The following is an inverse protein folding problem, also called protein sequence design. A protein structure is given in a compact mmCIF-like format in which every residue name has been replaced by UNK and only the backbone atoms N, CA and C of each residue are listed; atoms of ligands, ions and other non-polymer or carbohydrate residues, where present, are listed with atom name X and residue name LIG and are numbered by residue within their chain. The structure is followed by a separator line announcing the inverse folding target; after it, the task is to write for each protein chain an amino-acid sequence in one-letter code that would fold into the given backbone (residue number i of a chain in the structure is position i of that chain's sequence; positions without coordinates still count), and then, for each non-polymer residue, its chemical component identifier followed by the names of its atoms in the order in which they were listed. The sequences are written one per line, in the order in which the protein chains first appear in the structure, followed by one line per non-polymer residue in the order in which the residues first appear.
data_IF_728288413426
#
_entry.id   IF_728288413426
#
_cell.length_a   1.000
_cell.length_b   1.000
_cell.length_c   1.000
_cell.angle_alpha   90.00
_cell.angle_beta   90.00
_cell.angle_gamma   90.00
#
_symmetry.space_group_name_H-M   'P 1'
#
loop_
_entity.id
_entity.type
_entity.pdbx_description
1 polymer ?
#
# COMPACT_ATOMS: atom_id res chain seq x y z
N UNK A 1 -11.38 -3.59 -60.65
CA UNK A 1 -11.32 -3.94 -59.89
C UNK A 1 -11.08 -3.60 -59.39
N UNK A 2 -11.50 -3.55 -58.49
CA UNK A 2 -11.23 -3.05 -57.46
C UNK A 2 -11.19 -3.26 -57.27
N UNK A 3 -10.72 -3.75 -57.01
CA UNK A 3 -10.54 -4.03 -56.16
C UNK A 3 -11.35 -3.32 -55.34
N UNK A 4 -11.81 -4.04 -54.94
CA UNK A 4 -12.50 -4.44 -53.36
C UNK A 4 -11.85 -4.28 -52.43
N UNK A 5 -10.44 -4.03 -52.55
CA UNK A 5 -10.12 -3.87 -51.76
C UNK A 5 -10.35 -3.42 -50.37
N UNK A 6 -10.10 -4.67 -49.21
CA UNK A 6 -10.61 -3.86 -48.07
C UNK A 6 -9.97 -3.03 -47.14
N UNK A 7 -9.77 -2.15 -46.26
CA UNK A 7 -8.88 -1.72 -45.55
C UNK A 7 -8.63 -2.79 -44.57
N UNK A 8 -7.41 -3.27 -44.60
CA UNK A 8 -7.38 -4.30 -43.76
C UNK A 8 -8.16 -4.69 -42.55
N UNK A 9 -8.41 -5.64 -42.40
CA UNK A 9 -9.48 -5.77 -41.43
C UNK A 9 -8.37 -6.41 -39.90
N UNK A 10 -8.73 -5.28 -39.50
CA UNK A 10 -7.79 -5.95 -37.90
C UNK A 10 -8.50 -7.23 -37.33
N UNK A 11 -7.79 -8.00 -37.27
CA UNK A 11 -8.33 -9.14 -36.04
C UNK A 11 -9.08 -8.67 -35.49
N UNK A 12 -9.78 -9.47 -35.14
CA UNK A 12 -11.16 -9.23 -33.66
C UNK A 12 -10.37 -8.58 -32.88
N UNK A 13 -10.26 -7.57 -32.66
CA UNK A 13 -9.52 -7.38 -31.54
C UNK A 13 -10.64 -7.27 -30.51
N UNK A 14 -9.88 -7.95 -28.71
CA UNK A 14 -10.42 -8.08 -27.48
C UNK A 14 -10.68 -6.43 -27.39
N UNK A 15 -12.12 -6.18 -26.87
CA UNK A 15 -12.44 -4.87 -26.49
C UNK A 15 -11.01 -4.17 -25.97
N UNK A 16 -10.57 -3.18 -25.65
CA UNK A 16 -9.55 -2.31 -24.90
C UNK A 16 -9.02 -2.58 -23.69
N UNK A 17 -8.07 -3.52 -23.05
CA UNK A 17 -7.98 -3.45 -21.86
C UNK A 17 -8.88 -2.47 -20.82
N UNK A 18 -9.82 -2.45 -20.15
CA UNK A 18 -9.45 -0.52 -19.34
C UNK A 18 -8.35 -0.30 -18.97
N UNK A 19 -8.36 0.93 -19.24
CA UNK A 19 -6.91 2.07 -19.13
C UNK A 19 -6.51 1.15 -17.60
N UNK A 20 -5.32 1.21 -17.59
CA UNK A 20 -5.14 0.44 -16.02
C UNK A 20 -4.90 1.54 -15.32
N UNK A 21 -5.83 1.28 -13.99
CA UNK A 21 -5.80 2.00 -12.99
C UNK A 21 -5.02 2.86 -12.01
N UNK A 22 -4.61 3.96 -11.78
CA UNK A 22 -3.86 4.01 -11.11
C UNK A 22 -3.67 3.20 -9.53
N UNK A 23 -2.50 2.42 -9.52
CA UNK A 23 -2.53 2.05 -8.41
C UNK A 23 -2.18 2.81 -6.78
N UNK A 24 -2.62 2.88 -5.89
CA UNK A 24 -2.47 3.67 -4.51
C UNK A 24 -2.64 3.02 -3.80
N UNK A 25 -1.62 3.41 -2.54
CA UNK A 25 -1.40 2.44 -1.48
C UNK A 25 -2.05 2.31 -0.21
N UNK A 26 -2.27 1.09 0.00
CA UNK A 26 -3.08 0.44 0.99
C UNK A 26 -2.11 -0.17 2.11
N UNK A 27 -2.96 -0.07 3.49
CA UNK A 27 -2.72 -1.19 4.07
C UNK A 27 -3.83 -2.30 4.62
N UNK A 28 -3.30 -3.35 4.82
CA UNK A 28 -4.31 -4.30 4.96
C UNK A 28 -4.26 -4.84 5.91
N UNK A 29 -5.20 -4.52 7.24
CA UNK A 29 -4.83 -4.78 8.28
C UNK A 29 -5.93 -5.68 8.47
N UNK A 30 -6.31 -6.69 9.18
CA UNK A 30 -7.59 -7.91 9.54
C UNK A 30 -8.20 -8.02 8.51
N UNK A 31 -7.19 -8.37 7.18
CA UNK A 31 -7.66 -8.18 5.89
C UNK A 31 -8.66 -7.07 5.60
N UNK A 32 -8.64 -6.19 5.77
CA UNK A 32 -9.29 -4.70 5.47
C UNK A 32 -8.48 -3.89 4.97
N UNK A 33 -8.46 -3.81 3.65
CA UNK A 33 -7.60 -2.82 2.78
C UNK A 33 -7.86 -1.58 3.31
N UNK A 34 -6.85 -0.62 3.68
CA UNK A 34 -7.36 0.68 4.28
C UNK A 34 -6.56 1.78 3.15
N UNK A 35 -7.02 2.17 2.49
CA UNK A 35 -6.67 3.30 1.41
C UNK A 35 -6.13 4.56 1.97
N UNK A 36 -4.64 4.54 1.89
CA UNK A 36 -3.70 6.10 2.14
C UNK A 36 -4.15 6.92 1.47
N UNK A 37 -4.29 8.03 1.58
CA UNK A 37 -5.02 9.23 1.11
C UNK A 37 -3.90 10.67 1.49
N UNK A 38 -3.48 10.43 2.22
CA UNK A 38 -2.43 11.63 3.01
C UNK A 38 -1.50 11.56 3.17
N UNK A 39 -0.65 11.99 3.20
CA UNK A 39 0.59 11.56 4.13
C UNK A 39 1.50 12.67 4.84
N UNK A 40 2.54 12.38 5.52
CA UNK A 40 2.57 11.13 6.18
C UNK A 40 1.67 10.72 6.74
N UNK A 41 1.32 9.71 7.17
CA UNK A 41 0.17 9.15 7.43
C UNK A 41 1.23 7.88 9.10
N UNK A 42 0.58 8.19 10.45
CA UNK A 42 1.03 7.70 11.52
C UNK A 42 -0.16 6.45 11.93
N UNK A 43 0.67 5.56 12.21
CA UNK A 43 -0.05 4.01 12.44
C UNK A 43 0.46 4.31 13.59
N UNK A 44 -0.97 3.35 15.08
CA UNK A 44 -0.52 3.44 16.25
C UNK A 44 -1.86 3.04 16.79
N UNK A 45 -1.74 3.00 18.28
CA UNK A 45 -2.57 2.58 19.05
C UNK A 45 -3.57 4.00 19.78
N UNK A 46 -2.69 5.01 19.31
CA UNK A 46 -3.38 6.60 20.48
C UNK A 46 -4.06 7.07 19.16
N UNK A 47 -5.18 7.99 19.93
CA UNK A 47 -5.62 8.72 19.14
C UNK A 47 -4.85 9.35 17.97
N UNK A 48 -4.47 9.45 18.42
CA UNK A 48 -2.80 10.77 17.61
C UNK A 48 -2.72 9.97 16.34
N UNK A 49 -2.93 9.17 16.56
CA UNK A 49 -2.29 7.99 14.60
C UNK A 49 -3.69 8.10 14.02
N UNK A 50 -3.55 8.01 12.54
CA UNK A 50 -4.23 8.63 11.57
C UNK A 50 -4.71 7.43 11.23
N UNK A 51 -3.97 6.26 11.65
CA UNK A 51 -4.76 4.73 11.50
C UNK A 51 -4.63 4.21 12.78
N UNK A 52 -6.22 4.07 13.48
CA UNK A 52 -5.74 3.44 14.57
C UNK A 52 -5.64 1.84 14.57
N UNK A 53 -4.45 0.97 15.53
CA UNK A 53 -4.78 -0.58 15.39
C UNK A 53 -4.50 -1.17 16.54
N UNK A 54 -5.96 -1.59 17.14
CA UNK A 54 -5.33 -1.64 18.62
C UNK A 54 -4.23 -3.43 19.05
N UNK A 55 -4.50 -2.68 19.88
CA UNK A 55 -3.19 -3.72 20.53
C UNK A 55 -2.27 -3.37 21.84
N UNK A 56 -1.67 -4.35 22.30
CA UNK A 56 -1.24 -3.77 23.54
C UNK A 56 0.28 -3.64 23.53
N UNK A 57 0.86 -4.15 22.39
CA UNK A 57 2.23 -4.34 22.26
C UNK A 57 2.45 -3.00 21.03
N UNK A 58 1.41 -2.35 20.59
CA UNK A 58 1.59 -1.15 19.74
C UNK A 58 1.23 0.28 20.64
N UNK A 59 2.95 0.92 20.23
CA UNK A 59 2.90 2.47 20.54
C UNK A 59 1.69 3.55 19.87
N UNK A 60 1.85 4.50 20.88
CA UNK A 60 0.48 5.22 20.61
C UNK A 60 1.00 5.90 19.15
N UNK A 61 1.99 6.01 18.84
CA UNK A 61 2.80 6.36 17.83
C UNK A 61 4.06 5.53 17.37
N UNK A 62 3.47 4.53 16.19
CA UNK A 62 4.38 3.22 16.19
C UNK A 62 5.25 3.27 14.90
N UNK A 63 4.55 3.49 13.87
CA UNK A 63 5.32 4.13 13.14
C UNK A 63 4.75 5.16 11.60
N UNK A 64 5.26 5.37 10.97
CA UNK A 64 5.25 6.62 9.97
C UNK A 64 5.01 5.94 8.47
N UNK A 65 3.95 6.51 7.38
CA UNK A 65 4.59 6.39 6.21
C UNK A 65 4.69 7.71 5.93
N UNK A 66 5.59 7.35 4.63
CA UNK A 66 5.50 9.10 3.87
C UNK A 66 5.89 8.49 2.15
N UNK A 67 5.19 9.77 1.72
CA UNK A 67 5.25 9.31 0.17
C UNK A 67 6.52 10.35 -0.38
N UNK A 68 7.51 9.86 -0.96
CA UNK A 68 9.15 10.75 -1.18
C UNK A 68 9.65 10.43 -2.44
N UNK A 69 9.17 11.39 -3.39
CA UNK A 69 10.35 11.15 -5.10
C UNK A 69 9.39 9.85 -5.41
N UNK A 70 8.04 9.48 -5.35
CA UNK A 70 7.30 8.37 -5.80
C UNK A 70 7.33 6.88 -5.22
N UNK A 71 8.28 7.09 -4.29
CA UNK A 71 8.66 6.07 -2.84
C UNK A 71 7.91 5.66 -1.72
N UNK A 72 7.32 5.49 -0.66
CA UNK A 72 6.85 4.81 0.19
C UNK A 72 7.38 4.52 1.09
N UNK A 73 7.85 5.67 2.37
CA UNK A 73 9.06 5.22 3.00
C UNK A 73 8.55 4.92 4.64
N UNK A 74 8.96 3.80 5.28
CA UNK A 74 8.34 3.34 6.63
C UNK A 74 9.56 3.73 7.52
N UNK A 75 8.87 4.49 8.73
CA UNK A 75 9.86 4.95 9.73
C UNK A 75 9.19 4.46 10.72
N UNK A 76 9.99 3.83 11.74
CA UNK A 76 9.86 3.55 13.22
C UNK A 76 9.87 4.68 13.50
N UNK A 77 8.79 5.18 14.69
CA UNK A 77 8.28 6.03 15.71
C UNK A 77 9.32 6.16 16.77
N UNK A 78 10.01 5.38 17.82
CA UNK A 78 10.80 4.90 18.78
C UNK A 78 9.32 4.27 19.38
N UNK A 79 9.16 3.29 18.63
CA UNK A 79 8.32 2.02 19.52
C UNK A 79 9.07 1.51 20.52
N UNK A 80 8.12 1.31 21.50
CA UNK A 80 8.94 0.37 22.76
C UNK A 80 8.89 -0.64 22.09
N UNK A 81 8.31 -1.72 21.41
CA UNK A 81 8.17 -2.78 21.30
C UNK A 81 9.14 -2.99 19.30
N UNK A 82 9.31 -2.12 18.97
CA UNK A 82 9.62 -2.13 18.16
C UNK A 82 8.51 -2.27 16.33
N UNK A 83 9.15 -2.99 15.44
CA UNK A 83 8.62 -2.48 13.82
C UNK A 83 9.26 -3.43 13.49
N UNK A 84 8.55 -4.54 12.85
CA UNK A 84 9.85 -5.63 11.78
C UNK A 84 8.96 -5.37 10.15
N UNK A 85 9.83 -5.18 9.37
CA UNK A 85 9.70 -5.13 7.86
C UNK A 85 9.79 -6.66 6.73
N UNK A 86 9.50 -7.52 6.77
CA UNK A 86 9.31 -8.65 6.00
C UNK A 86 10.56 -9.24 6.82
N UNK A 87 10.22 -9.41 8.22
CA UNK A 87 11.14 -10.10 8.63
C UNK A 87 12.13 -9.81 10.16
N UNK A 88 12.55 -8.52 9.20
CA UNK A 88 13.67 -7.83 9.50
C UNK A 88 13.52 -6.22 10.41
N UNK A 89 14.00 -5.84 11.86
CA UNK A 89 13.40 -5.52 12.33
C UNK A 89 14.29 -3.77 11.62
N UNK A 90 12.99 -3.16 11.62
CA UNK A 90 13.07 -2.06 11.41
C UNK A 90 14.14 -1.14 12.07
N UNK A 91 15.21 -0.31 11.82
CA UNK A 91 16.24 0.63 12.62
C UNK A 91 16.27 1.64 12.08
N UNK A 92 16.42 2.14 10.23
CA UNK A 92 16.12 2.69 10.08
C UNK A 92 15.39 3.02 8.31
N UNK A 93 14.47 4.26 8.01
CA UNK A 93 13.77 4.61 7.34
C UNK A 93 13.88 3.29 6.36
N UNK A 94 13.00 2.56 5.82
CA UNK A 94 13.29 1.54 4.80
C UNK A 94 12.01 1.95 3.44
N UNK A 95 12.15 1.53 2.17
CA UNK A 95 11.00 1.25 1.27
C UNK A 95 10.21 0.76 1.50
N UNK A 96 8.46 0.77 1.32
CA UNK A 96 7.51 -0.02 0.75
C UNK A 96 7.96 -0.51 -0.07
N UNK A 97 7.66 -1.71 -0.44
CA UNK A 97 6.87 -2.12 -2.02
C UNK A 97 5.50 -3.08 -2.01
N UNK A 98 4.94 -3.30 -3.06
CA UNK A 98 3.53 -3.76 -3.01
C UNK A 98 3.99 -5.33 -2.44
N UNK A 99 3.10 -5.81 -1.13
CA UNK A 99 3.33 -6.76 -0.66
C UNK A 99 4.64 -6.58 0.67
N UNK A 100 5.14 -5.59 1.01
CA UNK A 100 5.37 -5.72 2.09
C UNK A 100 4.86 -5.63 3.69
N UNK A 101 5.57 -6.64 4.32
CA UNK A 101 5.12 -6.87 5.74
C UNK A 101 5.61 -6.20 6.92
N UNK A 102 4.76 -5.76 7.05
CA UNK A 102 4.86 -5.13 8.44
C UNK A 102 4.55 -5.01 9.94
N UNK A 103 5.41 -5.69 11.04
CA UNK A 103 4.66 -6.51 12.31
C UNK A 103 4.82 -5.26 13.09
N UNK A 104 3.65 -4.63 13.90
CA UNK A 104 3.74 -3.93 14.66
C UNK A 104 3.50 -4.40 16.29
N UNK A 105 4.23 -4.82 17.22
CA UNK A 105 3.93 -5.76 18.32
C UNK A 105 3.45 -7.33 17.82
N UNK A 106 2.40 -7.99 17.70
CA UNK A 106 1.30 -8.97 17.58
C UNK A 106 0.62 -8.32 16.40
N UNK A 107 0.69 -7.67 15.73
CA UNK A 107 -0.29 -7.21 14.84
C UNK A 107 0.91 -7.05 13.16
N UNK A 108 0.14 -7.99 12.41
CA UNK A 108 1.03 -7.89 11.13
C UNK A 108 -0.19 -6.88 9.83
N UNK A 109 0.64 -6.05 9.34
CA UNK A 109 0.04 -5.07 8.49
C UNK A 109 0.62 -5.13 6.96
N UNK A 110 -0.08 -5.54 6.08
CA UNK A 110 0.75 -5.88 4.69
C UNK A 110 0.14 -4.53 3.69
N UNK A 111 1.23 -3.92 3.20
CA UNK A 111 1.09 -3.03 2.34
C UNK A 111 1.62 -3.51 0.99
N UNK A 112 -0.07 -3.19 -0.04
CA UNK A 112 -0.46 -3.20 -1.19
C UNK A 112 -0.78 -2.18 -1.44
N UNK A 113 -0.25 -2.06 -3.16
CA UNK A 113 -0.75 -1.54 -4.17
C UNK A 113 -1.82 -1.93 -4.86
N UNK A 114 -2.90 -0.86 -4.41
CA UNK A 114 -3.74 -1.63 -5.49
C UNK A 114 -4.68 -0.53 -5.60
N UNK A 115 -5.95 -0.80 -6.86
CA UNK A 115 -6.53 0.14 -7.39
C UNK A 115 -7.44 1.04 -6.53
N UNK A 116 -7.59 2.50 -6.17
CA UNK A 116 -8.61 3.13 -5.45
C UNK A 116 -9.89 2.61 -5.25
N UNK A 117 -9.76 2.50 -4.13
CA UNK A 117 -11.58 1.92 -3.73
C UNK A 117 -11.27 0.27 -2.72
N UNK A 118 -9.43 -0.28 -3.59
CA UNK A 118 -9.70 -1.52 -2.81
C UNK A 118 -10.59 -2.46 -3.51
N UNK A 119 -11.25 -2.09 -4.37
CA UNK A 119 -12.01 -2.72 -5.46
C UNK A 119 -11.39 -3.85 -6.51
N UNK A 120 -11.86 -5.14 -6.35
CA UNK A 120 -11.06 -5.75 -7.83
C UNK A 120 -11.76 -5.42 -8.73
#
# INVERSE_FOLDING_TARGET
MSAAWKPAQQPPQAPPAPAPQPLVPHLEIDEQPIELTSFPVVIGRGSVADIRVDGKSISRRHLQISHQSGAYIVTDLGSTNGTMLNGTALRTPATLHDGSLLRLGDTSIFFRMMPAGGAL
#
